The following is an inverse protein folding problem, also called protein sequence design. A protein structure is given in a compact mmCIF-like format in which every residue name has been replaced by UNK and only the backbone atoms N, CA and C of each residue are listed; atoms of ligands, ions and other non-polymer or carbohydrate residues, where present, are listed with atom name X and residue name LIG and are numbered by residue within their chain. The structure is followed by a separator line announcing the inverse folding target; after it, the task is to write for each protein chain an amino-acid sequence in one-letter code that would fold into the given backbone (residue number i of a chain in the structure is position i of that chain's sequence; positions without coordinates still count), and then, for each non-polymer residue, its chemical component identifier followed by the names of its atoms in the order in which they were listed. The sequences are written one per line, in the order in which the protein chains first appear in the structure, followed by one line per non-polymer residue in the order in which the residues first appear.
data_IF_240122338705
#
_entry.id   IF_240122338705
#
_cell.length_a   1.000
_cell.length_b   1.000
_cell.length_c   1.000
_cell.angle_alpha   90.00
_cell.angle_beta   90.00
_cell.angle_gamma   90.00
#
_symmetry.space_group_name_H-M   'P 1'
#
loop_
_entity.id
_entity.type
_entity.pdbx_description
1 polymer ?
#
# COMPACT_ATOMS: atom_id res chain seq x y z
N UNK A 1 -22.03 7.30 9.73
CA UNK A 1 -20.70 7.01 8.51
C UNK A 1 -21.01 5.19 8.32
N UNK A 2 -20.99 4.62 7.19
CA UNK A 2 -20.46 3.47 6.88
C UNK A 2 -18.97 3.10 6.98
N UNK A 3 -18.85 1.85 7.10
CA UNK A 3 -17.48 1.55 7.34
C UNK A 3 -17.04 0.75 6.09
N UNK A 4 -16.27 0.43 5.33
CA UNK A 4 -15.53 -0.17 4.63
C UNK A 4 -14.06 -0.51 4.94
N UNK A 5 -13.93 -1.66 4.86
CA UNK A 5 -12.33 -2.66 5.42
C UNK A 5 -12.10 -2.79 3.81
N UNK A 6 -10.92 -3.06 3.67
CA UNK A 6 -10.25 -3.73 2.38
C UNK A 6 -8.67 -4.22 3.00
N UNK A 7 -8.28 -5.45 2.29
CA UNK A 7 -7.17 -5.80 2.49
C UNK A 7 -6.13 -6.11 1.21
N UNK A 8 -5.39 -4.95 0.77
CA UNK A 8 -4.72 -5.90 -0.53
C UNK A 8 -3.11 -6.23 -0.04
N UNK A 9 -3.38 -6.89 -1.29
CA UNK A 9 -1.71 -7.80 -1.18
C UNK A 9 -1.26 -7.67 -2.49
N UNK A 10 -0.05 -6.43 -2.83
CA UNK A 10 0.65 -6.54 -3.91
C UNK A 10 1.74 -7.30 -4.33
N UNK A 11 1.42 -7.94 -5.07
CA UNK A 11 3.01 -8.77 -5.40
C UNK A 11 3.95 -8.74 -5.96
N UNK A 12 4.88 -8.78 -5.47
CA UNK A 12 6.56 -9.10 -6.10
C UNK A 12 6.65 -9.88 -6.61
N UNK A 13 8.55 -9.99 -6.34
CA UNK A 13 9.35 -11.27 -6.52
C UNK A 13 10.43 -11.18 -5.38
N UNK A 14 10.63 -11.82 -4.95
CA UNK A 14 11.88 -11.51 -3.45
C UNK A 14 13.13 -11.85 -4.01
N UNK A 15 14.19 -11.29 -3.76
CA UNK A 15 15.31 -11.40 -4.39
C UNK A 15 16.09 -10.66 -3.06
N UNK A 16 17.68 -11.16 -3.37
CA UNK A 16 18.70 -10.46 -2.62
C UNK A 16 19.10 -8.76 -3.48
N UNK A 17 19.26 -7.74 -2.61
CA UNK A 17 19.31 -6.07 -2.95
C UNK A 17 20.29 -6.26 -3.74
N UNK A 18 21.71 -6.79 -3.67
CA UNK A 18 22.76 -6.28 -4.69
C UNK A 18 22.43 -7.09 -6.23
N UNK A 19 21.05 -7.56 -6.31
CA UNK A 19 20.64 -8.25 -7.63
C UNK A 19 19.41 -7.99 -7.87
N UNK A 20 18.90 -6.83 -7.87
CA UNK A 20 18.00 -6.03 -7.80
C UNK A 20 17.12 -6.29 -9.35
N UNK A 21 17.42 -6.98 -10.33
CA UNK A 21 17.01 -6.83 -12.10
C UNK A 21 16.28 -8.35 -11.91
N UNK A 22 16.67 -9.32 -11.02
CA UNK A 22 16.14 -10.58 -10.62
C UNK A 22 14.54 -10.22 -9.63
N UNK A 23 14.68 -9.25 -8.80
CA UNK A 23 13.53 -9.16 -7.89
C UNK A 23 12.37 -8.50 -8.57
N UNK A 24 11.38 -8.04 -8.28
CA UNK A 24 10.24 -6.97 -8.15
C UNK A 24 9.94 -6.68 -7.09
N UNK A 25 10.56 -5.80 -6.16
CA UNK A 25 10.20 -5.16 -5.53
C UNK A 25 8.84 -4.71 -4.41
N UNK A 26 7.85 -4.91 -4.26
CA UNK A 26 6.60 -4.47 -4.27
C UNK A 26 5.93 -3.19 -3.58
N UNK A 27 6.68 -2.69 -2.93
CA UNK A 27 7.07 -1.63 -2.19
C UNK A 27 7.18 -0.79 -2.88
N UNK A 28 8.22 -0.44 -4.14
CA UNK A 28 8.21 0.49 -5.17
C UNK A 28 6.72 0.34 -6.21
N UNK A 29 6.46 -0.80 -5.97
CA UNK A 29 5.17 -1.05 -6.99
C UNK A 29 3.78 -0.33 -6.49
N UNK A 30 3.90 -0.47 -5.02
CA UNK A 30 2.47 -0.06 -4.97
C UNK A 30 2.36 1.61 -4.60
N UNK A 31 4.04 1.97 -4.28
CA UNK A 31 4.02 3.60 -3.68
C UNK A 31 3.05 4.53 -4.31
N UNK A 32 3.29 4.25 -5.77
CA UNK A 32 2.68 5.04 -6.83
C UNK A 32 0.85 5.00 -6.35
N UNK A 33 0.58 3.94 -6.13
CA UNK A 33 -0.97 3.75 -5.85
C UNK A 33 -1.37 4.27 -4.60
N UNK A 34 -0.72 3.79 -3.83
CA UNK A 34 -1.07 4.74 -2.58
C UNK A 34 -0.62 5.68 -2.00
N UNK A 35 -0.01 6.54 -2.77
CA UNK A 35 0.06 7.91 -2.69
C UNK A 35 -1.18 9.06 -3.83
N UNK A 36 -1.52 8.21 -4.54
CA UNK A 36 -2.54 8.50 -5.46
C UNK A 36 -4.48 8.70 -4.55
N UNK A 37 -4.35 7.20 -3.94
CA UNK A 37 -5.25 7.20 -2.93
C UNK A 37 -5.25 8.10 -1.59
N UNK A 38 -3.89 8.23 -1.32
CA UNK A 38 -4.45 8.86 -0.25
C UNK A 38 -4.40 10.41 -0.09
N UNK A 39 -4.17 11.01 -1.58
CA UNK A 39 -4.09 12.53 -1.63
C UNK A 39 -5.43 12.58 -2.57
N UNK A 40 -6.10 11.52 -3.05
CA UNK A 40 -7.79 11.25 -3.56
C UNK A 40 -8.65 12.41 -2.68
N UNK A 41 -9.69 13.16 -3.59
CA UNK A 41 -10.89 13.43 -2.92
C UNK A 41 -12.01 13.12 -3.27
N UNK A 42 -12.29 12.14 -2.19
CA UNK A 42 -13.25 11.01 -2.56
C UNK A 42 -14.99 11.62 -3.00
N UNK A 43 -15.20 13.14 -1.79
CA UNK A 43 -16.31 13.48 -2.40
C UNK A 43 -16.33 14.72 -0.78
N UNK A 44 -17.30 15.75 -1.96
CA UNK A 44 -17.27 16.85 -0.68
C UNK A 44 -18.33 17.05 0.43
N UNK A 45 -18.42 15.80 1.07
CA UNK A 45 -19.68 15.43 2.20
C UNK A 45 -21.15 15.99 1.21
N UNK A 46 -21.55 16.40 2.20
CA UNK A 46 -23.03 17.30 2.22
C UNK A 46 -23.72 17.95 3.60
N UNK A 47 -24.84 18.58 3.73
CA UNK A 47 -25.24 19.28 4.65
C UNK A 47 -25.29 18.87 6.31
N UNK A 48 -25.16 17.25 5.97
CA UNK A 48 -25.30 16.00 6.99
C UNK A 48 -23.73 15.43 8.12
N UNK A 49 -22.92 15.36 6.73
CA UNK A 49 -21.37 14.83 6.33
C UNK A 49 -20.30 15.22 6.28
N UNK A 50 -19.07 15.15 7.00
CA UNK A 50 -18.09 15.79 6.09
C UNK A 50 -17.97 14.78 5.38
N UNK A 51 -16.98 15.47 4.44
CA UNK A 51 -16.41 13.85 3.82
C UNK A 51 -15.96 13.05 3.62
N UNK A 52 -15.58 11.83 2.88
CA UNK A 52 -15.54 10.47 2.87
C UNK A 52 -13.89 10.54 3.01
N UNK A 53 -13.66 9.47 4.34
CA UNK A 53 -12.16 9.74 4.82
C UNK A 53 -11.22 8.42 4.23
N UNK A 54 -10.18 8.15 3.85
CA UNK A 54 -9.50 7.32 3.54
C UNK A 54 -8.48 7.14 4.60
N UNK A 55 -7.78 6.09 5.05
CA UNK A 55 -7.28 6.05 5.68
C UNK A 55 -6.32 4.82 5.85
N UNK A 56 -5.17 4.54 5.67
CA UNK A 56 -4.32 3.38 5.79
C UNK A 56 -3.67 2.85 7.29
N UNK A 57 -4.58 1.64 7.67
CA UNK A 57 -4.41 1.34 8.91
C UNK A 57 -3.22 0.69 9.15
N UNK A 58 -2.79 -0.18 8.57
CA UNK A 58 -1.38 -1.11 8.33
C UNK A 58 -0.60 -1.35 6.92
N UNK A 59 0.56 -1.15 7.35
CA UNK A 59 1.39 -1.35 5.63
C UNK A 59 2.20 -2.02 6.45
N UNK A 60 2.83 -3.73 5.74
CA UNK A 60 3.55 -4.97 6.52
C UNK A 60 4.30 -5.43 4.96
N UNK A 61 5.36 -5.32 4.97
CA UNK A 61 6.33 -5.94 3.89
C UNK A 61 7.85 -5.83 4.43
N UNK A 62 8.93 -7.17 3.93
CA UNK A 62 10.29 -7.71 4.14
C UNK A 62 9.91 -8.66 5.18
N UNK A 63 11.00 -9.38 5.38
CA UNK A 63 11.32 -10.75 6.35
C UNK A 63 12.09 -10.46 7.63
N UNK A 64 12.23 -8.98 7.68
CA UNK A 64 13.38 -8.33 8.75
C UNK A 64 14.56 -8.51 8.16
N UNK A 65 15.04 -9.31 7.18
CA UNK A 65 16.46 -9.19 6.92
C UNK A 65 16.46 -7.46 5.74
N UNK A 66 17.37 -6.77 6.28
CA UNK A 66 18.25 -5.72 5.64
C UNK A 66 18.55 -6.03 3.82
N UNK A 67 19.19 -7.47 3.79
CA UNK A 67 19.65 -7.71 2.05
C UNK A 67 18.46 -8.67 1.68
N UNK A 68 17.51 -8.52 1.69
CA UNK A 68 16.16 -9.37 1.12
C UNK A 68 15.15 -7.83 0.49
N UNK A 69 14.79 -7.50 -0.81
CA UNK A 69 13.90 -7.78 -1.13
C UNK A 69 12.85 -8.12 -1.11
N UNK A 70 11.29 -8.13 -0.52
CA UNK A 70 10.19 -8.44 -0.42
C UNK A 70 9.60 -8.82 -1.64
N UNK A 71 8.74 -10.07 -1.26
CA UNK A 71 7.99 -10.96 -2.60
C UNK A 71 6.48 -10.27 -2.37
N UNK A 72 5.92 -9.99 -1.20
CA UNK A 72 4.73 -8.54 -1.39
C UNK A 72 5.04 -7.60 -0.38
N UNK A 73 3.99 -6.85 -0.72
CA UNK A 73 3.77 -5.88 0.76
C UNK A 73 1.56 -6.04 0.73
N UNK A 74 1.44 -6.08 2.01
CA UNK A 74 0.15 -6.03 2.28
C UNK A 74 -0.20 -4.43 2.97
N UNK A 75 -1.09 -4.11 2.54
CA UNK A 75 -1.84 -2.64 3.20
C UNK A 75 -3.01 -3.04 3.84
N UNK A 76 -3.69 -2.31 4.70
CA UNK A 76 -5.17 -2.47 5.02
C UNK A 76 -5.42 -1.29 5.60
#
# INVERSE_FOLDING_TARGET
RGSLGARLTVRGKQGHVAYPHLAKNPIHLATPALAELAAEHWDNGNDFFPPTSFQISNLNSGTGATNVIPGDLVAV
#
